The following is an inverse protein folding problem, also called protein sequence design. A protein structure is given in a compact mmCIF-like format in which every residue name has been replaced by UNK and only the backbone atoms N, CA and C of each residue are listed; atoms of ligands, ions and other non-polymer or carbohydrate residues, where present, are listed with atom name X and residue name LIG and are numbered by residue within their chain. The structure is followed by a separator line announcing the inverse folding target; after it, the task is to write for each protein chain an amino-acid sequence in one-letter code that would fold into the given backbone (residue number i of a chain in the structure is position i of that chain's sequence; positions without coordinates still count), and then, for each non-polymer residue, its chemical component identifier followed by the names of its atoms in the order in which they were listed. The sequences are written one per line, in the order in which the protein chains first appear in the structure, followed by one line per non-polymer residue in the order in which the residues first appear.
data_IF_040534929478
#
_entry.id   IF_040534929478
#
_cell.length_a   1.000
_cell.length_b   1.000
_cell.length_c   1.000
_cell.angle_alpha   90.00
_cell.angle_beta   90.00
_cell.angle_gamma   90.00
#
_symmetry.space_group_name_H-M   'P 1'
#
loop_
_entity.id
_entity.type
_entity.pdbx_description
1 polymer ?
#
# COMPACT_ATOMS: atom_id res chain seq x y z
N UNK A 1 19.02 -28.53 -0.35
CA UNK A 1 19.88 -28.07 0.03
C UNK A 1 20.47 -26.54 -0.47
N UNK A 2 19.48 -26.16 0.27
CA UNK A 2 19.27 -24.57 -0.38
C UNK A 2 20.98 -23.91 -0.16
N UNK A 3 21.72 -23.05 -1.00
CA UNK A 3 22.70 -22.26 -0.42
C UNK A 3 23.02 -21.45 0.45
N UNK A 4 23.85 -21.20 1.65
CA UNK A 4 23.81 -20.13 2.75
C UNK A 4 23.58 -19.17 1.87
N UNK A 5 23.68 -17.95 2.69
CA UNK A 5 23.78 -16.85 2.95
C UNK A 5 24.99 -16.61 2.41
N UNK A 6 26.13 -17.22 3.05
CA UNK A 6 27.68 -17.36 2.68
C UNK A 6 28.33 -17.84 1.34
N UNK A 7 27.13 -18.89 1.07
CA UNK A 7 27.90 -19.44 -0.17
C UNK A 7 26.65 -18.78 -1.75
N UNK A 8 25.88 -17.96 -0.66
CA UNK A 8 25.60 -17.23 -2.03
C UNK A 8 26.71 -15.80 -2.19
N UNK A 9 27.19 -15.33 -1.34
CA UNK A 9 27.99 -14.30 -0.94
C UNK A 9 29.79 -14.72 -1.72
N UNK A 10 29.72 -15.90 -2.24
CA UNK A 10 30.98 -16.43 -2.95
C UNK A 10 30.91 -16.27 -4.54
N UNK A 11 29.85 -16.12 -4.95
CA UNK A 11 29.51 -15.86 -5.99
C UNK A 11 29.65 -14.49 -6.51
N UNK A 12 29.49 -13.09 -5.83
CA UNK A 12 29.56 -12.11 -6.07
C UNK A 12 30.01 -10.94 -6.47
N UNK A 13 30.75 -10.50 -7.30
CA UNK A 13 32.08 -9.78 -7.54
C UNK A 13 32.79 -9.12 -5.98
N UNK A 14 33.98 -9.14 -5.79
CA UNK A 14 34.86 -8.72 -4.85
C UNK A 14 35.25 -8.12 -4.58
N UNK A 15 34.81 -6.92 -5.67
CA UNK A 15 35.59 -5.42 -5.96
C UNK A 15 34.45 -4.44 -5.63
N UNK A 16 34.79 -3.53 -4.61
CA UNK A 16 33.58 -2.74 -4.28
C UNK A 16 33.23 -1.42 -5.62
N UNK A 17 31.80 -1.47 -5.40
CA UNK A 17 31.47 -0.44 -6.79
C UNK A 17 32.55 0.70 -6.26
N UNK A 18 32.60 1.49 -7.38
CA UNK A 18 33.20 2.77 -7.21
C UNK A 18 32.73 3.97 -6.71
N UNK A 19 32.98 4.78 -5.54
CA UNK A 19 31.69 5.95 -5.33
C UNK A 19 31.13 6.66 -6.09
N UNK A 20 31.88 6.86 -7.21
CA UNK A 20 31.28 8.29 -8.60
C UNK A 20 30.94 7.28 -9.48
N UNK A 21 30.79 6.15 -9.28
CA UNK A 21 29.70 5.28 -10.47
C UNK A 21 28.49 5.00 -10.43
N UNK A 22 27.59 6.20 -11.09
CA UNK A 22 26.20 6.20 -11.41
C UNK A 22 25.61 4.87 -11.68
N UNK A 23 24.81 3.96 -11.02
CA UNK A 23 24.51 3.11 -11.06
C UNK A 23 22.68 2.66 -11.62
N UNK A 24 22.38 3.70 -12.13
CA UNK A 24 21.42 4.24 -13.51
C UNK A 24 21.72 4.56 -14.66
N UNK A 25 21.57 4.57 -15.93
CA UNK A 25 21.65 5.62 -16.82
C UNK A 25 20.58 4.74 -17.75
N UNK A 26 20.62 5.60 -18.56
CA UNK A 26 19.16 5.73 -19.54
C UNK A 26 19.16 4.45 -20.75
N UNK A 27 18.25 3.04 -20.88
CA UNK A 27 18.60 1.92 -21.15
C UNK A 27 19.51 0.92 -20.98
N UNK A 28 19.78 1.20 -19.77
CA UNK A 28 20.32 0.59 -18.64
C UNK A 28 19.42 0.01 -17.48
N UNK A 29 19.35 -1.38 -17.34
CA UNK A 29 18.62 -2.15 -16.03
C UNK A 29 20.19 -2.89 -15.58
N UNK A 30 20.38 -2.10 -14.17
CA UNK A 30 21.16 -2.74 -13.31
C UNK A 30 20.80 -3.84 -12.29
N UNK A 31 20.60 -5.36 -12.80
CA UNK A 31 20.17 -6.36 -12.56
C UNK A 31 21.48 -6.97 -11.76
N UNK A 32 20.78 -7.47 -10.43
CA UNK A 32 21.49 -7.91 -9.12
C UNK A 32 21.57 -9.70 -9.25
N UNK A 33 19.81 -10.16 -9.83
CA UNK A 33 19.35 -11.22 -9.32
C UNK A 33 20.00 -12.37 -9.87
N UNK A 34 20.22 -11.64 -11.72
CA UNK A 34 20.33 -13.09 -12.72
C UNK A 34 19.05 -13.89 -12.30
N UNK A 35 17.75 -13.60 -11.97
CA UNK A 35 16.62 -15.34 -11.90
C UNK A 35 16.37 -14.60 -13.84
N UNK A 36 15.50 -16.40 -13.99
CA UNK A 36 14.76 -15.61 -14.81
C UNK A 36 13.30 -15.60 -14.34
N UNK A 37 13.22 -14.64 -13.93
CA UNK A 37 12.13 -14.26 -12.80
C UNK A 37 10.47 -14.32 -14.03
N UNK A 38 10.47 -14.24 -14.93
CA UNK A 38 9.23 -13.54 -15.57
C UNK A 38 8.83 -15.20 -16.17
N UNK A 39 9.89 -16.31 -16.59
CA UNK A 39 9.47 -17.68 -16.31
C UNK A 39 9.07 -18.82 -15.11
N UNK A 40 9.50 -17.85 -13.85
CA UNK A 40 9.76 -18.91 -12.36
C UNK A 40 8.01 -18.04 -12.03
N UNK A 41 7.60 -16.85 -12.52
CA UNK A 41 6.43 -16.30 -11.96
C UNK A 41 5.21 -16.94 -13.54
N UNK A 42 5.65 -17.29 -14.42
CA UNK A 42 4.61 -17.83 -15.04
C UNK A 42 4.50 -19.83 -14.79
N UNK A 43 5.18 -19.66 -14.08
CA UNK A 43 5.33 -21.43 -13.56
C UNK A 43 4.24 -21.08 -12.68
N UNK A 44 4.45 -20.02 -11.32
CA UNK A 44 3.67 -20.02 -10.18
C UNK A 44 2.04 -19.59 -10.90
N UNK A 45 1.91 -18.93 -11.37
CA UNK A 45 0.75 -18.59 -11.89
C UNK A 45 0.02 -19.77 -12.76
N UNK A 46 0.39 -21.00 -13.61
CA UNK A 46 0.21 -21.63 -14.06
C UNK A 46 -0.57 -22.88 -12.71
N UNK A 47 0.65 -23.19 -12.12
CA UNK A 47 0.68 -23.92 -10.61
C UNK A 47 -0.88 -23.05 -9.96
N UNK A 48 -1.19 -21.79 -9.87
CA UNK A 48 -2.13 -21.69 -9.34
C UNK A 48 -3.63 -21.67 -9.66
N UNK A 49 -3.92 -21.33 -11.10
CA UNK A 49 -4.77 -21.46 -11.92
C UNK A 49 -4.93 -23.39 -12.80
N UNK A 50 -3.72 -23.90 -12.20
CA UNK A 50 -4.46 -25.68 -12.06
C UNK A 50 -5.08 -26.06 -10.82
N UNK A 51 -5.24 -25.37 -9.94
CA UNK A 51 -6.36 -25.60 -8.64
C UNK A 51 -7.52 -25.46 -9.09
N UNK A 52 -8.75 -26.12 -8.40
CA UNK A 52 -10.13 -26.05 -8.33
C UNK A 52 -10.36 -25.32 -7.29
N UNK A 53 -10.95 -24.07 -7.51
CA UNK A 53 -11.48 -23.36 -6.15
C UNK A 53 -12.59 -23.61 -5.41
N UNK A 54 -13.18 -24.71 -6.18
CA UNK A 54 -14.47 -25.49 -5.39
C UNK A 54 -13.54 -26.19 -4.02
N UNK A 55 -12.47 -26.84 -4.21
CA UNK A 55 -11.93 -27.80 -3.76
C UNK A 55 -10.82 -27.09 -2.17
N UNK A 56 -11.45 -27.45 -0.76
CA UNK A 56 -11.37 -27.39 -0.22
C UNK A 56 -9.16 -27.43 0.24
N UNK A 57 -8.79 -28.46 -0.44
CA UNK A 57 -7.44 -28.47 -0.12
C UNK A 57 -6.64 -27.76 -0.70
N UNK A 58 -7.65 -27.78 -2.02
CA UNK A 58 -7.00 -26.34 -3.40
C UNK A 58 -6.80 -24.87 -2.94
N UNK A 59 -8.14 -24.52 -2.12
CA UNK A 59 -8.39 -23.21 -2.03
C UNK A 59 -7.00 -22.99 -0.90
N UNK A 60 -6.48 -23.94 0.06
CA UNK A 60 -5.11 -23.89 0.86
C UNK A 60 -3.90 -23.48 -0.25
N UNK A 61 -4.02 -24.26 -1.38
CA UNK A 61 -2.75 -24.68 -2.11
C UNK A 61 -3.05 -22.98 -2.92
N UNK A 62 -4.24 -22.09 -3.18
CA UNK A 62 -3.93 -21.13 -3.81
C UNK A 62 -3.41 -20.05 -3.17
N UNK A 63 -4.07 -20.23 -1.96
CA UNK A 63 -3.28 -19.07 -0.66
C UNK A 63 -1.60 -19.27 -0.58
N UNK A 64 -1.16 -20.62 -0.90
CA UNK A 64 0.46 -20.68 -0.78
C UNK A 64 0.95 -20.40 -2.26
N UNK A 65 0.16 -20.61 -3.36
CA UNK A 65 1.06 -19.99 -4.92
C UNK A 65 0.83 -18.49 -4.79
N UNK A 66 -0.75 -17.95 -4.76
CA UNK A 66 -0.59 -16.52 -4.26
C UNK A 66 0.18 -15.91 -3.79
N UNK A 67 0.51 -16.31 -2.58
CA UNK A 67 1.55 -15.81 -1.62
C UNK A 67 3.03 -16.09 -2.33
N UNK A 68 3.27 -17.25 -2.85
CA UNK A 68 4.47 -17.59 -3.41
C UNK A 68 5.27 -16.46 -4.58
N UNK A 69 3.72 -16.22 -5.54
CA UNK A 69 4.15 -15.41 -6.96
C UNK A 69 4.67 -14.02 -6.03
N UNK A 70 3.32 -13.34 -5.07
CA UNK A 70 3.87 -11.83 -5.21
C UNK A 70 4.42 -11.99 -3.78
N UNK A 71 5.13 -12.58 -3.10
CA UNK A 71 6.59 -13.17 -2.97
C UNK A 71 8.06 -12.48 -3.82
N UNK A 72 7.47 -13.37 -4.78
CA UNK A 72 9.01 -13.41 -5.77
C UNK A 72 8.83 -12.15 -6.59
N UNK A 73 7.74 -11.64 -7.07
CA UNK A 73 7.81 -10.73 -8.08
C UNK A 73 7.80 -9.31 -6.75
N UNK A 74 8.14 -9.46 -5.63
CA UNK A 74 8.30 -7.98 -4.62
C UNK A 74 9.48 -7.80 -4.08
N UNK A 75 10.65 -9.37 -4.64
CA UNK A 75 11.99 -9.51 -4.38
C UNK A 75 12.67 -9.32 -5.68
N UNK A 76 12.18 -9.69 -6.74
CA UNK A 76 12.92 -9.86 -8.12
C UNK A 76 13.65 -8.63 -8.40
N UNK A 77 14.37 -8.35 -9.46
CA UNK A 77 14.69 -7.16 -10.05
C UNK A 77 13.74 -7.27 -11.23
N UNK A 78 13.71 -6.41 -11.85
CA UNK A 78 12.84 -5.83 -12.75
C UNK A 78 13.13 -6.15 -14.12
N UNK A 79 12.54 -6.76 -14.68
CA UNK A 79 12.44 -7.13 -16.37
C UNK A 79 11.31 -6.31 -16.91
N UNK A 80 11.14 -5.86 -18.27
CA UNK A 80 10.05 -5.33 -18.87
C UNK A 80 8.77 -5.38 -18.29
N UNK A 81 8.42 -6.60 -18.39
CA UNK A 81 7.02 -7.54 -18.24
C UNK A 81 6.66 -7.36 -16.65
N UNK A 82 7.61 -7.45 -15.79
CA UNK A 82 7.24 -7.52 -14.76
C UNK A 82 7.45 -5.84 -14.35
N UNK A 83 8.46 -4.93 -14.65
CA UNK A 83 7.68 -3.29 -14.69
C UNK A 83 6.64 -3.02 -15.03
N UNK A 84 6.22 -3.62 -15.76
CA UNK A 84 4.76 -3.50 -16.66
C UNK A 84 3.31 -3.76 -15.90
N UNK A 85 3.66 -4.86 -15.32
CA UNK A 85 2.52 -5.68 -14.33
C UNK A 85 2.58 -4.75 -13.08
N UNK A 86 3.88 -4.09 -12.66
CA UNK A 86 3.95 -3.04 -11.52
C UNK A 86 3.29 -1.93 -11.86
N UNK A 87 3.72 -1.45 -13.09
CA UNK A 87 2.39 -0.32 -13.48
C UNK A 87 1.01 0.15 -13.21
N UNK A 88 0.84 -1.61 -13.43
CA UNK A 88 -0.67 -2.05 -13.71
C UNK A 88 -0.40 -2.52 -12.25
N UNK A 89 -0.37 -2.26 -11.52
CA UNK A 89 -1.04 -2.81 -9.92
C UNK A 89 -2.12 -2.18 -9.34
N UNK A 90 -2.83 -2.73 -9.34
CA UNK A 90 -4.75 -1.63 -8.98
C UNK A 90 -4.15 -1.48 -7.46
N UNK A 91 -3.32 -2.11 -6.54
CA UNK A 91 -3.43 -1.05 -5.35
C UNK A 91 -2.37 -0.26 -5.35
N UNK A 92 -1.78 0.07 -6.59
CA UNK A 92 -1.00 1.40 -6.60
C UNK A 92 -1.74 2.63 -6.60
N UNK A 93 -1.51 3.83 -6.01
CA UNK A 93 -2.29 4.64 -5.71
C UNK A 93 -2.51 5.66 -7.20
N UNK A 94 -1.55 5.34 -7.51
CA UNK A 94 -1.47 6.01 -9.59
C UNK A 94 -3.07 5.41 -9.93
N UNK A 95 -3.38 3.85 -9.60
CA UNK A 95 -4.33 3.71 -9.70
C UNK A 95 -5.68 4.17 -9.47
N UNK A 96 -6.22 4.54 -8.18
CA UNK A 96 -7.32 4.71 -7.39
C UNK A 96 -7.48 6.16 -6.86
N UNK A 97 -6.53 6.80 -6.75
CA UNK A 97 -6.46 8.33 -6.10
C UNK A 97 -7.15 9.06 -7.51
N UNK A 98 -6.85 8.95 -8.77
CA UNK A 98 -7.02 9.88 -9.50
C UNK A 98 -8.74 10.07 -9.56
N UNK A 99 -8.99 8.72 -9.34
CA UNK A 99 -10.68 8.20 -9.33
C UNK A 99 -11.30 8.83 -8.20
N UNK A 100 -10.38 8.42 -7.29
CA UNK A 100 -11.28 9.32 -5.59
C UNK A 100 -11.48 10.83 -5.70
N UNK A 101 -10.37 11.21 -6.36
CA UNK A 101 -9.97 12.62 -6.18
C UNK A 101 -12.03 13.53 -7.20
N UNK A 102 -11.55 12.64 -7.95
CA UNK A 102 -12.39 13.25 -9.25
C UNK A 102 -13.81 12.96 -8.47
N UNK A 103 -14.10 11.65 -8.06
CA UNK A 103 -15.46 11.34 -7.60
C UNK A 103 -15.80 11.92 -5.92
N UNK A 104 -15.01 12.30 -5.61
CA UNK A 104 -15.01 13.15 -4.19
C UNK A 104 -15.15 14.77 -4.61
N UNK A 105 -14.72 15.34 -5.23
CA UNK A 105 -14.98 16.74 -5.92
C UNK A 105 -16.18 16.72 -6.63
N UNK A 106 -16.42 15.34 -7.03
CA UNK A 106 -18.47 15.70 -7.52
C UNK A 106 -18.83 15.78 -6.74
N UNK A 107 -18.95 15.12 -4.88
CA UNK A 107 -19.86 15.57 -3.72
C UNK A 107 -20.06 17.15 -3.20
N UNK A 108 -21.03 17.12 -3.45
CA UNK A 108 -21.11 18.63 -2.99
C UNK A 108 -22.01 18.79 -1.20
N UNK A 109 -21.25 19.27 -0.05
CA UNK A 109 -19.94 19.36 0.06
C UNK A 109 -19.17 17.80 -0.61
N UNK A 110 -17.46 18.01 -0.46
CA UNK A 110 -17.09 17.05 -0.31
C UNK A 110 -17.16 16.25 0.80
N UNK A 111 -17.18 14.25 0.09
CA UNK A 111 -17.21 13.49 1.60
C UNK A 111 -16.27 13.71 2.61
N UNK A 112 -14.84 13.52 1.97
CA UNK A 112 -13.45 13.61 3.31
C UNK A 112 -12.32 15.01 1.88
N UNK A 113 -11.48 15.42 3.15
CA UNK A 113 -10.52 16.03 2.60
C UNK A 113 -9.56 14.61 2.28
N UNK A 114 -8.84 15.39 1.11
CA UNK A 114 -7.76 14.90 0.45
C UNK A 114 -6.50 15.19 0.39
N UNK A 115 -5.23 14.81 0.72
CA UNK A 115 -3.88 15.39 0.97
C UNK A 115 -3.56 16.05 -0.46
N UNK A 116 -3.19 16.91 -0.51
CA UNK A 116 -2.42 17.51 -1.71
C UNK A 116 -1.49 16.25 -1.83
N UNK A 117 -1.05 15.52 -3.12
CA UNK A 117 -0.55 14.41 -3.65
C UNK A 117 0.30 14.32 -4.96
N UNK A 118 1.34 14.31 -4.90
CA UNK A 118 2.22 14.13 -6.12
C UNK A 118 2.25 12.60 -6.58
N UNK A 119 2.42 12.40 -7.34
CA UNK A 119 2.74 10.43 -7.82
C UNK A 119 3.44 10.56 -9.26
N UNK A 120 5.10 9.88 -8.74
CA UNK A 120 5.54 10.01 -10.17
C UNK A 120 5.70 7.99 -10.55
N UNK A 121 5.48 7.88 -11.47
CA UNK A 121 5.55 6.59 -12.26
C UNK A 121 7.07 6.73 -12.45
N UNK A 122 8.12 5.84 -12.05
CA UNK A 122 9.34 6.03 -12.23
C UNK A 122 9.47 5.50 -14.08
N UNK A 123 10.37 5.99 -14.50
CA UNK A 123 11.39 5.09 -15.45
C UNK A 123 12.01 3.80 -15.02
N UNK A 124 11.68 2.93 -16.05
CA UNK A 124 11.98 1.66 -15.42
C UNK A 124 13.81 1.35 -14.63
N UNK A 125 14.73 2.08 -15.40
CA UNK A 125 16.18 1.89 -14.38
C UNK A 125 16.09 2.88 -13.46
N UNK A 126 15.12 4.23 -13.05
CA UNK A 126 15.31 4.38 -11.90
C UNK A 126 14.44 3.26 -10.89
N UNK A 127 13.54 2.75 -11.33
CA UNK A 127 12.62 1.50 -10.37
C UNK A 127 13.60 0.83 -10.29
N UNK A 128 14.33 0.25 -11.10
CA UNK A 128 14.98 -0.59 -10.82
C UNK A 128 16.29 -0.34 -10.00
N UNK A 129 16.62 1.00 -9.80
CA UNK A 129 17.99 1.92 -9.19
C UNK A 129 16.99 1.46 -7.60
N UNK A 130 16.05 1.47 -7.04
CA UNK A 130 15.39 1.62 -5.95
C UNK A 130 14.86 0.20 -4.82
N UNK A 131 15.29 -0.72 -6.12
CA UNK A 131 15.73 -2.33 -5.71
C UNK A 131 16.85 -2.88 -5.38
N UNK A 132 17.71 -2.14 -5.50
CA UNK A 132 19.03 -2.42 -4.68
C UNK A 132 19.38 -2.06 -3.41
N UNK A 133 19.94 -2.68 -2.71
CA UNK A 133 19.96 -2.42 -1.29
C UNK A 133 20.26 -1.37 -0.49
N UNK A 134 19.96 -0.52 -0.26
CA UNK A 134 20.76 0.70 0.14
C UNK A 134 21.95 0.95 0.22
N UNK A 135 22.64 -0.01 1.35
CA UNK A 135 23.79 -0.46 1.36
C UNK A 135 24.58 -0.84 0.41
N UNK A 136 24.72 -1.49 -0.91
CA UNK A 136 24.44 -1.54 -1.58
C UNK A 136 24.92 -0.73 -3.11
N UNK A 137 24.17 0.85 -3.08
CA UNK A 137 24.61 2.07 -3.20
C UNK A 137 25.88 2.95 -2.95
N UNK A 138 26.13 3.56 -4.72
CA UNK A 138 27.04 4.44 -4.25
C UNK A 138 26.61 6.11 -3.88
N UNK A 139 27.59 6.66 -3.10
CA UNK A 139 27.36 8.17 -2.78
C UNK A 139 27.03 8.71 -4.10
N UNK A 140 27.67 8.62 -5.29
CA UNK A 140 26.86 9.76 -6.37
C UNK A 140 25.61 9.18 -7.08
N UNK A 141 25.52 7.73 -6.72
CA UNK A 141 23.88 7.17 -7.33
C UNK A 141 22.88 8.33 -6.47
N UNK A 142 23.02 8.11 -5.25
CA UNK A 142 21.97 8.30 -4.17
C UNK A 142 21.96 10.20 -4.46
N UNK A 143 23.64 10.87 -4.74
CA UNK A 143 23.12 12.60 -4.68
C UNK A 143 22.64 12.74 -5.93
N UNK A 144 22.79 11.84 -6.91
CA UNK A 144 22.38 12.06 -8.33
C UNK A 144 20.53 12.12 -8.02
N UNK A 145 20.28 10.97 -7.67
CA UNK A 145 19.12 10.30 -7.13
C UNK A 145 17.92 11.66 -6.32
N UNK A 146 18.84 12.01 -5.59
CA UNK A 146 18.27 12.84 -4.41
C UNK A 146 17.95 14.49 -5.72
N UNK A 147 18.58 14.96 -6.25
CA UNK A 147 18.54 15.80 -7.15
C UNK A 147 17.12 15.47 -8.39
N UNK A 148 17.39 14.59 -8.67
CA UNK A 148 16.06 13.72 -9.52
C UNK A 148 14.84 14.25 -8.97
N UNK A 149 14.81 13.46 -7.53
CA UNK A 149 13.82 13.91 -6.99
C UNK A 149 12.90 15.02 -6.55
N UNK A 150 14.34 16.06 -5.72
CA UNK A 150 13.99 16.89 -5.82
C UNK A 150 13.06 17.76 -6.81
N UNK A 151 13.64 17.74 -8.16
CA UNK A 151 13.72 18.50 -8.71
C UNK A 151 11.99 17.94 -9.50
N UNK A 152 11.99 16.86 -9.78
CA UNK A 152 10.54 16.09 -10.11
C UNK A 152 9.26 16.30 -9.73
N UNK A 153 9.16 16.52 -7.99
CA UNK A 153 8.53 16.64 -6.75
C UNK A 153 8.66 18.23 -6.86
N UNK A 154 9.27 19.30 -7.25
CA UNK A 154 9.58 20.12 -6.89
C UNK A 154 9.64 20.85 -5.03
N UNK A 155 10.24 19.92 -4.59
CA UNK A 155 10.51 19.59 -3.26
C UNK A 155 10.87 20.93 -2.30
N UNK A 156 10.82 21.49 -1.30
CA UNK A 156 10.31 22.53 -0.33
C UNK A 156 11.39 22.40 0.40
N UNK A 157 12.80 23.14 0.68
CA UNK A 157 13.92 22.60 2.36
C UNK A 157 13.13 23.10 3.57
N UNK A 158 12.37 23.71 3.62
CA UNK A 158 11.66 23.44 4.75
C UNK A 158 10.45 23.16 5.30
N UNK A 159 9.93 21.83 4.02
CA UNK A 159 8.29 21.73 4.01
C UNK A 159 9.18 20.09 4.69
N UNK A 160 8.00 19.71 5.51
CA UNK A 160 7.67 18.13 6.24
C UNK A 160 6.42 17.40 5.15
N UNK A 161 7.26 16.78 4.42
CA UNK A 161 6.33 15.66 3.93
C UNK A 161 5.89 13.99 4.39
N UNK A 162 4.71 13.47 3.84
CA UNK A 162 4.77 12.10 3.60
C UNK A 162 4.56 11.44 2.68
N UNK A 163 5.75 10.41 2.78
CA UNK A 163 6.28 9.63 1.37
C UNK A 163 5.74 8.19 1.46
N UNK A 164 5.55 7.58 0.19
CA UNK A 164 5.22 6.12 0.16
C UNK A 164 5.72 5.79 -1.03
N UNK A 165 5.61 4.36 -1.40
CA UNK A 165 5.52 4.01 -2.62
C UNK A 165 4.31 3.65 -2.95
N UNK A 166 3.93 3.66 -4.17
CA UNK A 166 2.21 3.22 -5.23
C UNK A 166 1.60 1.97 -3.78
N UNK A 167 1.82 1.02 -3.43
CA UNK A 167 1.56 -0.02 -2.81
C UNK A 167 2.09 0.49 -0.96
N UNK A 168 3.05 1.04 -0.68
CA UNK A 168 3.46 0.50 1.02
C UNK A 168 3.81 2.28 1.45
N UNK A 169 2.96 2.41 2.83
CA UNK A 169 4.33 3.00 3.73
C UNK A 169 4.87 2.41 5.11
N UNK A 170 6.12 3.41 5.10
CA UNK A 170 6.55 2.60 6.12
C UNK A 170 6.39 3.31 7.74
N UNK A 171 4.76 2.75 8.01
CA UNK A 171 4.09 3.61 9.19
C UNK A 171 4.79 2.99 10.55
N UNK A 172 5.34 1.63 10.29
CA UNK A 172 5.79 0.70 10.99
C UNK A 172 7.42 1.54 11.87
N UNK A 173 7.71 2.26 10.98
CA UNK A 173 9.57 3.13 11.35
C UNK A 173 9.04 4.55 10.49
N UNK A 174 7.74 5.22 11.31
CA UNK A 174 7.85 5.97 10.65
C UNK A 174 8.62 7.37 10.39
N UNK A 175 9.66 7.31 10.76
CA UNK A 175 11.05 8.34 10.92
C UNK A 175 10.84 8.64 9.26
N UNK A 176 10.44 7.19 8.35
CA UNK A 176 11.03 7.08 7.34
C UNK A 176 9.95 7.21 6.30
N UNK A 177 8.67 7.62 7.13
CA UNK A 177 7.82 7.86 6.05
C UNK A 177 7.36 9.56 6.08
N UNK A 178 7.84 10.21 7.17
CA UNK A 178 7.84 11.20 7.95
C UNK A 178 9.12 11.59 7.07
N UNK A 179 9.10 12.82 6.13
CA UNK A 179 10.17 13.11 5.02
C UNK A 179 10.43 14.37 6.09
N UNK A 180 11.41 15.06 6.66
CA UNK A 180 11.50 15.83 7.03
C UNK A 180 12.74 17.17 6.42
N UNK A 181 13.64 16.26 5.76
CA UNK A 181 14.97 16.43 5.50
C UNK A 181 14.81 16.35 3.93
N UNK A 182 13.71 17.01 3.16
CA UNK A 182 13.36 16.81 1.76
C UNK A 182 14.88 16.34 0.87
N UNK A 183 15.76 17.15 1.03
CA UNK A 183 16.50 17.22 -0.06
C UNK A 183 17.39 15.93 0.04
N UNK A 184 17.01 14.94 1.09
CA UNK A 184 17.27 13.64 1.35
C UNK A 184 16.46 12.37 0.59
N UNK A 185 15.60 12.83 0.26
CA UNK A 185 13.86 12.39 0.28
C UNK A 185 14.13 11.02 -0.84
N UNK A 186 15.39 10.84 -1.70
CA UNK A 186 15.62 9.92 -2.74
C UNK A 186 16.37 8.50 -1.88
N UNK A 187 17.06 9.22 -1.20
CA UNK A 187 17.52 7.61 -0.32
C UNK A 187 16.44 7.29 0.94
N UNK A 188 15.55 8.14 1.02
CA UNK A 188 14.14 7.63 2.18
C UNK A 188 13.75 6.60 1.37
N UNK A 189 12.98 7.10 0.11
CA UNK A 189 11.95 5.99 -0.68
C UNK A 189 13.09 5.00 -1.16
N UNK A 190 14.14 4.69 -1.43
CA UNK A 190 15.47 3.92 -1.09
C UNK A 190 14.79 2.90 -0.06
N UNK A 191 15.32 3.35 1.04
CA UNK A 191 14.76 2.50 2.41
C UNK A 191 13.53 1.81 2.06
N UNK A 192 12.47 3.47 1.97
CA UNK A 192 10.72 2.96 2.52
C UNK A 192 10.87 1.46 1.42
N UNK A 193 11.16 1.75 0.12
CA UNK A 193 11.19 0.39 -1.24
C UNK A 193 11.47 -1.11 -1.18
N UNK A 194 13.24 -0.99 -0.30
CA UNK A 194 13.70 -2.11 0.45
C UNK A 194 12.87 -3.01 1.12
N UNK A 195 11.97 -1.96 2.48
CA UNK A 195 11.30 -2.74 3.44
C UNK A 195 10.14 -3.34 3.10
N UNK A 196 9.62 -2.62 1.90
CA UNK A 196 8.08 -3.06 1.02
C UNK A 196 8.60 -4.37 0.29
N UNK A 197 9.84 -4.17 -0.37
CA UNK A 197 10.22 -5.41 -0.40
C UNK A 197 10.25 -6.51 0.01
N UNK A 198 10.82 -6.58 1.13
CA UNK A 198 10.92 -7.64 2.56
C UNK A 198 9.86 -8.28 2.92
N UNK A 199 8.98 -6.93 3.14
CA UNK A 199 7.54 -6.94 3.72
C UNK A 199 6.75 -7.69 2.32
N UNK A 200 6.96 -7.98 1.21
CA UNK A 200 6.00 -8.72 0.18
C UNK A 200 5.07 -7.24 -0.20
N UNK A 201 5.21 -6.15 -0.12
CA UNK A 201 4.59 -4.91 -1.06
C UNK A 201 5.27 -4.52 -2.12
N UNK A 202 6.55 -4.88 -2.48
CA UNK A 202 7.28 -4.25 -3.27
C UNK A 202 6.90 -4.23 -5.05
N UNK A 203 5.71 -4.41 -4.96
CA UNK A 203 5.12 -4.57 -6.47
C UNK A 203 4.24 -2.73 -6.73
N UNK A 204 5.55 -2.47 -7.01
CA UNK A 204 4.99 -0.70 -7.04
C UNK A 204 6.30 0.17 -7.97
N UNK A 205 6.36 0.72 -9.01
CA UNK A 205 6.83 1.60 -9.79
C UNK A 205 6.73 3.23 -9.70
N UNK A 206 5.78 3.61 -8.45
CA UNK A 206 5.33 4.79 -8.45
C UNK A 206 5.94 4.88 -6.59
N UNK A 207 6.12 6.51 -7.11
CA UNK A 207 6.64 6.82 -5.65
C UNK A 207 5.71 8.10 -5.75
N UNK A 208 4.85 8.26 -4.63
CA UNK A 208 4.32 9.39 -3.54
C UNK A 208 4.88 10.53 -2.75
N UNK A 209 5.00 11.82 -3.40
CA UNK A 209 4.76 12.16 -2.15
C UNK A 209 3.23 13.64 -1.42
N UNK A 210 3.42 13.61 -0.36
CA UNK A 210 1.93 13.86 0.16
C UNK A 210 2.06 14.81 0.91
N UNK A 211 1.42 15.82 1.27
CA UNK A 211 1.40 16.78 2.01
C UNK A 211 1.22 16.29 3.75
N UNK A 212 1.99 16.59 4.40
CA UNK A 212 1.96 15.82 5.64
C UNK A 212 0.90 16.53 6.53
N UNK A 213 0.25 15.70 6.80
CA UNK A 213 -1.11 16.15 7.82
C UNK A 213 -0.63 16.26 9.10
N UNK A 214 -0.49 17.67 9.87
CA UNK A 214 -0.22 17.80 11.09
C UNK A 214 -1.30 16.86 12.18
N UNK A 215 -0.83 16.62 13.53
CA UNK A 215 -1.81 16.19 14.45
C UNK A 215 -2.51 17.68 15.27
N UNK A 216 -3.55 17.79 15.57
CA UNK A 216 -4.31 18.77 15.66
C UNK A 216 -4.88 18.18 17.11
N UNK A 217 -4.47 16.87 17.82
CA UNK A 217 -5.47 16.45 18.96
C UNK A 217 -4.08 16.09 19.77
N UNK A 218 -2.91 16.28 19.95
CA UNK A 218 -2.24 15.94 20.74
C UNK A 218 -2.03 14.84 21.08
N UNK A 219 -2.00 13.74 19.75
CA UNK A 219 -2.10 11.97 20.41
C UNK A 219 -0.82 11.71 20.75
N UNK A 220 -0.79 10.56 21.76
CA UNK A 220 0.05 9.85 21.94
C UNK A 220 0.92 9.53 20.24
N UNK A 221 2.27 8.97 20.25
CA UNK A 221 2.86 8.51 19.28
C UNK A 221 3.22 7.06 19.12
N UNK A 222 2.97 6.25 18.39
CA UNK A 222 3.30 4.82 18.15
C UNK A 222 4.43 4.66 17.18
N UNK A 223 5.27 3.46 16.94
CA UNK A 223 6.23 3.61 15.65
C UNK A 223 7.19 4.47 15.13
N UNK A 224 7.87 5.23 15.91
CA UNK A 224 9.01 5.89 16.24
C UNK A 224 8.08 7.42 15.90
N UNK A 225 6.67 7.24 16.67
CA UNK A 225 6.81 9.31 16.27
C UNK A 225 5.05 9.16 15.56
N UNK A 226 4.83 7.79 15.14
CA UNK A 226 3.36 8.25 14.52
C UNK A 226 2.68 8.32 15.36
N UNK A 227 1.36 9.53 15.20
CA UNK A 227 0.68 9.99 16.31
C UNK A 227 -0.38 8.94 16.37
N UNK A 228 -1.14 8.27 17.24
CA UNK A 228 -1.89 7.26 17.16
C UNK A 228 -3.35 7.92 17.07
N UNK A 229 -3.84 8.29 16.06
CA UNK A 229 -5.05 9.02 15.66
C UNK A 229 -6.10 8.23 15.70
N UNK A 230 -7.56 8.47 15.45
CA UNK A 230 -8.58 7.69 15.09
C UNK A 230 -8.71 6.96 13.78
N UNK A 231 -8.91 6.03 13.36
CA UNK A 231 -8.66 5.56 11.59
C UNK A 231 -9.61 4.84 11.77
N UNK A 232 -10.90 4.51 10.55
CA UNK A 232 -11.74 3.54 10.02
C UNK A 232 -11.07 2.95 9.01
N UNK A 233 -11.15 1.87 8.80
CA UNK A 233 -11.43 1.25 7.79
C UNK A 233 -12.67 0.67 7.45
N UNK A 234 -13.39 1.36 5.92
CA UNK A 234 -14.40 0.64 5.08
C UNK A 234 -14.23 -0.22 4.24
N UNK A 235 -15.13 -1.16 4.33
CA UNK A 235 -14.95 -2.10 3.02
C UNK A 235 -16.47 -2.01 2.42
N UNK A 236 -15.88 -1.77 1.05
CA UNK A 236 -17.11 -1.20 -0.28
C UNK A 236 -17.14 -2.67 -1.03
N UNK A 237 -18.58 -2.30 -1.84
CA UNK A 237 -18.36 -3.43 -3.28
C UNK A 237 -18.97 -2.19 -3.94
N UNK A 238 -18.33 -2.43 -5.32
CA UNK A 238 -18.80 -1.19 -6.34
C UNK A 238 -18.97 -2.14 -7.61
N UNK A 239 -19.02 -3.10 -7.71
CA UNK A 239 -19.35 -4.11 -8.45
C UNK A 239 -21.05 -5.09 -8.22
N UNK A 240 -21.42 -4.65 -7.04
CA UNK A 240 -23.09 -5.26 -6.67
C UNK A 240 -24.11 -4.66 -7.18
N UNK A 241 -25.06 -5.68 -7.95
CA UNK A 241 -26.12 -5.57 -8.99
C UNK A 241 -26.98 -5.80 -8.13
N UNK A 242 -28.21 -4.81 -7.61
CA UNK A 242 -29.84 -5.51 -7.08
C UNK A 242 -30.05 -7.03 -7.72
N UNK A 243 -30.30 -7.81 -7.24
CA UNK A 243 -30.81 -9.23 -7.70
C UNK A 243 -32.24 -9.42 -8.34
N UNK A 244 -33.03 -8.43 -8.10
CA UNK A 244 -33.91 -8.42 -8.39
C UNK A 244 -34.79 -6.89 -9.79
N UNK A 245 -33.91 -6.01 -9.65
CA UNK A 245 -33.86 -5.40 -11.00
C UNK A 245 -32.79 -5.17 -11.46
N UNK A 246 -31.62 -6.20 -11.40
CA UNK A 246 -30.57 -6.06 -12.44
C UNK A 246 -29.65 -4.40 -12.53
N UNK A 247 -30.12 -3.89 -11.67
CA UNK A 247 -29.18 -2.35 -11.56
C UNK A 247 -28.59 -2.21 -10.39
N UNK A 248 -27.26 -1.73 -10.97
CA UNK A 248 -25.53 -1.02 -10.32
C UNK A 248 -26.05 -0.40 -9.11
N UNK A 249 -25.69 -0.88 -8.07
CA UNK A 249 -25.86 -0.70 -6.73
C UNK A 249 -25.03 -0.88 -6.34
N UNK A 250 -23.69 -0.04 -5.92
CA UNK A 250 -22.56 0.23 -5.42
C UNK A 250 -22.87 0.28 -3.82
N UNK A 251 -22.25 -0.60 -2.71
CA UNK A 251 -22.50 -0.90 -1.29
C UNK A 251 -21.47 -0.98 -0.47
N UNK A 252 -21.67 -0.63 0.71
CA UNK A 252 -20.71 -0.45 1.57
C UNK A 252 -20.94 -2.30 2.39
N UNK A 253 -19.47 -2.82 2.50
CA UNK A 253 -20.14 -4.34 3.12
C UNK A 253 -19.71 -4.18 4.77
N UNK A 254 -19.13 -3.77 5.52
CA UNK A 254 -18.81 -2.97 6.62
C UNK A 254 -17.51 -2.11 6.77
N UNK A 255 -17.43 -1.74 8.40
CA UNK A 255 -16.53 -0.55 8.29
C UNK A 255 -15.78 -1.09 10.29
N UNK A 256 -14.55 -1.11 9.95
CA UNK A 256 -14.03 -1.54 11.75
C UNK A 256 -13.03 -0.69 11.80
N UNK A 257 -13.03 -0.01 13.46
CA UNK A 257 -11.30 0.25 13.73
C UNK A 257 -10.34 -0.02 13.45
N UNK A 258 -9.43 0.60 12.29
CA UNK A 258 -8.18 0.57 12.13
C UNK A 258 -7.34 -0.47 12.81
N UNK A 259 -7.29 0.13 14.45
CA UNK A 259 -6.44 -0.18 15.50
C UNK A 259 -7.06 -0.91 16.57
N UNK A 260 -7.69 -2.07 15.66
CA UNK A 260 -8.68 -3.01 16.24
C UNK A 260 -8.20 -4.08 17.06
N UNK A 261 -8.29 -4.46 18.80
CA UNK A 261 -7.70 -4.68 19.78
C UNK A 261 -7.21 -6.21 19.59
N UNK A 262 -7.78 -7.10 18.41
CA UNK A 262 -7.49 -8.20 18.10
C UNK A 262 -6.07 -8.19 16.78
N UNK A 263 -6.06 -7.06 16.90
CA UNK A 263 -4.83 -6.93 15.85
C UNK A 263 -3.49 -6.84 16.52
N UNK A 264 -3.81 -5.70 16.83
CA UNK A 264 -3.30 -4.39 17.77
C UNK A 264 -2.73 -5.43 19.14
N UNK A 265 -3.05 -5.87 19.77
CA UNK A 265 -2.87 -6.84 20.94
C UNK A 265 -1.82 -7.68 20.50
N UNK A 266 -2.35 -8.43 19.59
CA UNK A 266 -1.79 -10.06 19.28
C UNK A 266 -0.35 -9.44 18.62
N UNK A 267 0.22 -8.42 17.21
CA UNK A 267 0.82 -7.74 16.55
C UNK A 267 1.86 -7.27 17.75
N UNK A 268 1.48 -6.38 18.91
CA UNK A 268 2.23 -5.88 19.96
C UNK A 268 2.74 -6.57 21.09
N UNK A 269 1.96 -7.83 21.14
CA UNK A 269 2.53 -8.41 22.47
C UNK A 269 3.33 -9.70 22.06
N UNK A 270 4.08 -9.08 20.50
CA UNK A 270 5.17 -10.22 20.78
C UNK A 270 7.01 -9.44 21.30
N UNK A 271 6.40 -8.04 21.76
CA UNK A 271 7.37 -7.21 22.35
C UNK A 271 7.30 -7.94 23.87
N UNK A 272 6.15 -8.98 24.30
CA UNK A 272 6.45 -9.74 25.42
C UNK A 272 7.03 -10.98 25.54
N UNK A 273 7.29 -11.30 25.01
CA UNK A 273 8.52 -12.19 24.54
C UNK A 273 9.68 -12.18 24.24
N UNK A 274 10.46 -13.18 25.00
CA UNK A 274 12.34 -13.12 24.68
C UNK A 274 12.74 -12.89 23.41
N UNK A 275 12.36 -12.71 22.50
CA UNK A 275 12.27 -12.07 21.26
C UNK A 275 12.20 -10.56 21.12
N UNK A 276 11.34 -10.33 21.54
CA UNK A 276 10.80 -8.57 21.51
C UNK A 276 11.69 -8.14 22.47
N UNK A 277 12.40 -8.85 23.84
CA UNK A 277 12.81 -7.79 24.50
C UNK A 277 14.17 -7.29 24.19
N UNK A 278 14.74 -7.64 22.79
CA UNK A 278 15.78 -6.72 21.83
C UNK A 278 15.22 -5.58 20.92
N UNK A 279 14.23 -5.60 21.11
CA UNK A 279 13.43 -4.27 20.35
C UNK A 279 12.62 -3.56 21.48
N UNK A 280 13.38 -2.57 22.31
CA UNK A 280 12.23 -2.22 23.42
C UNK A 280 11.57 -1.31 23.25
N UNK A 281 12.01 -0.50 22.05
CA UNK A 281 10.83 0.92 21.13
C UNK A 281 9.15 -0.30 21.02
N UNK A 282 8.68 -1.59 21.02
CA UNK A 282 7.60 -1.94 20.87
C UNK A 282 6.83 -2.26 21.75
N UNK A 283 7.66 -2.51 23.38
CA UNK A 283 7.20 -2.45 24.81
C UNK A 283 6.30 -1.33 25.06
N UNK A 284 7.24 -0.04 24.21
CA UNK A 284 7.08 1.17 24.65
C UNK A 284 5.12 1.55 24.03
N UNK A 285 5.37 0.94 22.81
CA UNK A 285 4.21 1.12 22.19
C UNK A 285 3.35 0.27 22.04
N UNK A 286 3.02 -0.93 22.81
CA UNK A 286 2.10 -1.43 23.78
C UNK A 286 1.53 -1.14 24.76
N UNK A 287 2.46 -0.25 25.84
CA UNK A 287 1.96 0.32 26.59
C UNK A 287 1.06 1.20 25.97
N UNK A 288 1.78 2.25 25.05
CA UNK A 288 1.31 3.61 24.91
C UNK A 288 -0.20 3.44 24.03
N UNK A 289 0.03 2.21 23.09
CA UNK A 289 -1.65 1.20 22.71
C UNK A 289 -2.36 1.22 23.58
N UNK A 290 -1.92 0.07 24.73
CA UNK A 290 -3.35 0.06 26.03
C UNK A 290 -3.68 0.99 26.51
N UNK A 291 -2.84 2.22 26.71
CA UNK A 291 -3.28 3.41 27.52
C UNK A 291 -4.32 3.91 26.58
N UNK A 292 -4.24 4.04 25.42
CA UNK A 292 -4.86 4.73 24.01
C UNK A 292 -6.07 4.79 23.61
N UNK A 293 -6.18 3.26 24.23
CA UNK A 293 -7.24 1.72 22.92
C UNK A 293 -8.17 2.53 23.66
N UNK A 294 -9.27 2.49 24.75
CA UNK A 294 -10.09 2.74 24.88
C UNK A 294 -10.61 4.13 24.32
N UNK A 295 -10.31 5.46 24.24
CA UNK A 295 -10.02 6.36 23.36
C UNK A 295 -10.02 6.00 21.70
N UNK A 296 -9.78 5.38 21.34
CA UNK A 296 -9.77 5.18 19.58
C UNK A 296 -10.99 4.51 19.92
N UNK A 297 -10.60 3.30 20.47
CA UNK A 297 -12.68 2.93 20.58
C UNK A 297 -14.04 3.37 20.46
N UNK A 298 -14.09 4.45 21.60
CA UNK A 298 -14.94 5.50 22.02
C UNK A 298 -14.93 6.18 20.41
N UNK A 299 -14.11 7.23 20.12
CA UNK A 299 -13.94 7.76 19.23
C UNK A 299 -14.89 7.13 17.74
N UNK A 300 -13.93 6.12 17.26
CA UNK A 300 -14.56 5.16 16.62
C UNK A 300 -16.30 4.77 16.62
N UNK A 301 -17.07 4.89 17.61
CA UNK A 301 -18.07 4.40 17.93
C UNK A 301 -19.02 5.35 17.77
N UNK A 302 -18.44 6.72 18.50
CA UNK A 302 -19.17 8.28 18.56
C UNK A 302 -19.52 8.60 17.03
N UNK A 303 -18.16 8.38 16.01
CA UNK A 303 -18.18 8.95 14.91
C UNK A 303 -18.54 8.27 14.04
N UNK A 304 -18.47 6.84 13.95
CA UNK A 304 -19.06 5.62 13.09
C UNK A 304 -19.82 5.96 11.85
N UNK A 305 -21.44 6.35 12.67
CA UNK A 305 -22.58 6.75 11.74
C UNK A 305 -21.94 7.53 10.70
N UNK A 306 -21.49 8.87 10.61
CA UNK A 306 -21.53 9.75 10.17
C UNK A 306 -19.58 9.41 9.54
N UNK A 307 -18.80 8.41 9.51
CA UNK A 307 -18.15 8.08 8.17
C UNK A 307 -19.06 6.95 7.11
N UNK A 308 -20.07 6.54 8.23
CA UNK A 308 -20.72 5.38 7.13
C UNK A 308 -21.75 6.12 6.11
N UNK A 309 -21.81 6.92 6.79
CA UNK A 309 -22.71 7.96 5.69
C UNK A 309 -22.01 9.01 4.53
N UNK A 310 -20.98 9.34 5.04
CA UNK A 310 -20.21 10.07 3.92
C UNK A 310 -19.47 9.18 2.86
N UNK A 311 -18.92 7.40 3.14
CA UNK A 311 -18.86 6.52 2.48
C UNK A 311 -19.43 5.93 1.27
N UNK A 312 -21.05 5.77 2.17
CA UNK A 312 -22.15 5.68 1.58
C UNK A 312 -22.42 6.63 0.10
N UNK A 313 -22.36 7.85 0.55
CA UNK A 313 -22.34 8.93 -0.56
C UNK A 313 -21.42 9.26 -2.16
N UNK A 314 -20.45 8.58 -1.09
CA UNK A 314 -18.97 8.89 -2.36
C UNK A 314 -19.31 7.26 -3.45
N UNK A 315 -19.88 5.80 -2.94
CA UNK A 315 -20.20 4.96 -4.27
C UNK A 315 -20.51 5.09 -5.01
N UNK A 316 -21.69 5.42 -5.54
CA UNK A 316 -21.95 5.90 -6.57
C UNK A 316 -21.01 6.99 -7.87
N UNK A 317 -20.42 7.84 -7.19
CA UNK A 317 -19.26 8.35 -8.38
C UNK A 317 -18.11 7.96 -8.11
N UNK A 318 -17.74 7.08 -7.12
CA UNK A 318 -16.63 5.84 -7.62
C UNK A 318 -16.64 5.35 -8.54
N UNK A 319 -17.73 4.41 -8.65
CA UNK A 319 -18.19 3.63 -9.79
C UNK A 319 -18.54 4.01 -10.95
N UNK A 320 -18.97 5.23 -10.85
CA UNK A 320 -18.97 6.02 -12.33
C UNK A 320 -17.47 6.88 -12.61
N UNK A 321 -16.47 6.77 -12.00
CA UNK A 321 -15.24 7.12 -12.55
C UNK A 321 -14.31 5.80 -12.30
N UNK A 322 -15.15 4.78 -12.65
CA UNK A 322 -14.49 3.45 -13.34
C UNK A 322 -14.00 2.28 -12.39
N UNK A 323 -13.64 2.76 -10.94
CA UNK A 323 -13.61 1.65 -10.00
C UNK A 323 -14.60 0.79 -9.81
N UNK A 324 -14.16 -0.08 -10.08
CA UNK A 324 -14.40 -1.67 -10.22
C UNK A 324 -14.00 -2.54 -8.53
N UNK A 325 -14.76 -3.32 -8.82
CA UNK A 325 -14.31 -4.52 -7.64
C UNK A 325 -14.56 -4.21 -6.33
N UNK A 326 -13.74 -4.74 -4.90
CA UNK A 326 -14.48 -4.42 -3.80
C UNK A 326 -13.03 -3.93 -3.09
N UNK A 327 -12.79 -3.04 -2.14
CA UNK A 327 -11.79 -1.96 -1.45
C UNK A 327 -11.66 -2.05 0.13
N UNK A 328 -10.92 -2.20 0.57
CA UNK A 328 -10.64 -1.36 1.62
C UNK A 328 -10.17 -0.02 1.31
N UNK A 329 -11.31 1.11 2.28
CA UNK A 329 -10.80 2.40 2.43
C UNK A 329 -10.37 2.56 3.91
N UNK A 330 -9.14 3.53 3.81
CA UNK A 330 -8.53 4.16 5.58
C UNK A 330 -8.87 5.44 5.56
N UNK A 331 -9.58 6.26 6.38
CA UNK A 331 -10.47 6.70 6.42
C UNK A 331 -9.54 7.54 8.27
N UNK A 332 -8.43 8.59 8.08
CA UNK A 332 -8.32 8.96 9.56
C UNK A 332 -9.14 10.34 9.63
N UNK A 333 -9.51 10.13 10.93
CA UNK A 333 -10.11 11.53 12.03
C UNK A 333 -8.79 12.40 12.81
N UNK A 334 -8.75 13.54 11.89
CA UNK A 334 -7.64 14.76 13.01
C UNK A 334 -8.58 16.24 13.15
N UNK A 335 -8.46 16.21 14.60
CA UNK A 335 -9.95 17.45 15.07
C UNK A 335 -11.09 17.29 14.85
N UNK A 336 -11.83 17.95 14.01
CA UNK A 336 -13.10 18.37 13.06
C UNK A 336 -12.98 17.55 11.68
N UNK A 337 -12.18 17.12 11.30
CA UNK A 337 -11.96 16.57 9.93
C UNK A 337 -11.91 15.13 9.42
N UNK A 338 -12.18 14.79 8.58
CA UNK A 338 -12.03 13.13 7.52
C UNK A 338 -11.11 13.16 6.40
N UNK A 339 -10.27 12.48 6.76
CA UNK A 339 -9.26 12.26 5.44
C UNK A 339 -9.36 10.87 4.83
N UNK A 340 -9.20 11.13 3.85
CA UNK A 340 -9.04 9.21 3.22
C UNK A 340 -7.58 9.32 2.70
N UNK A 341 -7.08 8.12 3.95
CA UNK A 341 -5.37 8.24 3.48
C UNK A 341 -4.88 7.01 2.60
N UNK A 342 -5.68 5.98 2.41
CA UNK A 342 -5.14 4.62 1.74
C UNK A 342 -6.64 3.93 1.31
N UNK A 343 -6.20 2.95 0.07
CA UNK A 343 -7.28 2.49 0.00
C UNK A 343 -6.28 1.04 -0.70
N UNK A 344 -6.80 -0.40 -0.66
CA UNK A 344 -6.65 -1.28 -0.93
C UNK A 344 -7.37 -2.39 -1.44
N UNK A 345 -7.08 -3.21 -2.37
CA UNK A 345 -8.44 -4.62 -2.73
C UNK A 345 -8.42 -5.29 -1.35
N UNK A 346 -10.01 -5.57 -1.51
CA UNK A 346 -10.28 -6.03 -0.14
C UNK A 346 -9.77 -7.67 0.34
N UNK A 347 -9.64 -8.34 -0.57
CA UNK A 347 -8.85 -9.53 -0.89
C UNK A 347 -7.57 -9.63 0.06
N UNK A 348 -6.29 -8.43 -0.41
CA UNK A 348 -5.24 -8.52 0.34
C UNK A 348 -5.42 -7.21 1.45
N UNK A 349 -6.25 -7.20 2.23
CA UNK A 349 -6.87 -6.41 3.09
C UNK A 349 -7.19 -7.09 4.67
N UNK A 350 -6.46 -6.17 6.04
CA UNK A 350 -6.19 -6.92 6.73
C UNK A 350 -8.15 -6.75 7.77
N UNK A 351 -8.70 -6.94 8.50
CA UNK A 351 -10.00 -7.05 8.94
C UNK A 351 -10.82 -7.25 8.76
N UNK A 352 -10.47 -7.47 7.14
CA UNK A 352 -11.69 -7.92 6.31
C UNK A 352 -12.75 -9.19 7.04
N UNK A 353 -12.15 -10.23 7.97
CA UNK A 353 -12.12 -11.31 8.52
C UNK A 353 -12.86 -11.20 9.76
N UNK A 354 -13.27 -9.69 10.46
CA UNK A 354 -13.90 -9.70 11.18
C UNK A 354 -15.60 -8.79 11.04
N UNK A 355 -15.58 -9.10 9.97
CA UNK A 355 -17.29 -8.87 9.40
C UNK A 355 -17.90 -9.81 9.20
N UNK A 356 -17.11 -11.10 8.97
CA UNK A 356 -18.18 -12.16 8.98
C UNK A 356 -18.07 -13.30 10.58
N UNK A 357 -17.33 -12.25 11.87
CA UNK A 357 -17.45 -13.01 13.04
C UNK A 357 -18.19 -12.34 13.68
N UNK A 358 -18.66 -10.84 13.40
CA UNK A 358 -19.62 -10.22 14.46
C UNK A 358 -20.31 -9.56 13.28
N UNK A 359 -21.96 -9.01 14.05
CA UNK A 359 -22.49 -7.99 13.05
C UNK A 359 -22.18 -6.64 13.56
N UNK A 360 -21.39 -6.38 14.35
CA UNK A 360 -20.99 -5.36 15.23
C UNK A 360 -20.44 -4.08 13.75
N UNK A 361 -19.73 -5.08 12.68
CA UNK A 361 -18.80 -4.67 11.84
C UNK A 361 -19.03 -4.50 10.52
N UNK A 362 -20.35 -5.52 10.12
CA UNK A 362 -20.71 -5.45 9.20
C UNK A 362 -22.19 -4.57 8.34
N UNK A 363 -22.36 -4.09 7.67
CA UNK A 363 -23.83 -3.59 7.16
C UNK A 363 -24.36 -4.56 6.16
N UNK A 364 -23.50 -5.86 5.88
CA UNK A 364 -24.58 -6.79 4.92
C UNK A 364 -24.59 -7.94 6.18
N UNK A 365 -25.37 -9.49 5.64
CA UNK A 365 -25.16 -10.25 6.06
C UNK A 365 -23.71 -10.60 6.03
N UNK A 366 -23.17 -11.42 6.78
CA UNK A 366 -22.06 -12.39 6.67
C UNK A 366 -21.82 -13.57 5.49
N UNK A 367 -22.48 -14.22 5.06
CA UNK A 367 -22.64 -14.88 3.80
C UNK A 367 -22.23 -14.22 2.34
N UNK A 368 -22.64 -12.40 2.59
CA UNK A 368 -22.58 -11.97 1.33
C UNK A 368 -20.94 -11.51 1.72
N UNK A 369 -20.18 -11.06 2.59
CA UNK A 369 -18.36 -11.52 2.94
C UNK A 369 -17.76 -12.47 2.16
N UNK A 370 -18.60 -13.95 2.81
CA UNK A 370 -17.95 -15.19 2.35
C UNK A 370 -17.44 -15.25 1.12
N UNK A 371 -18.62 -15.06 0.04
CA UNK A 371 -18.01 -15.69 -1.18
C UNK A 371 -16.70 -14.66 -1.89
N UNK A 372 -16.32 -14.13 -1.11
CA UNK A 372 -15.16 -12.82 -1.61
C UNK A 372 -14.28 -13.28 -1.38
N UNK A 373 -13.90 -13.48 0.33
CA UNK A 373 -12.18 -13.93 0.73
C UNK A 373 -11.71 -14.87 -0.13
N UNK A 374 -12.73 -15.98 -1.19
CA UNK A 374 -11.93 -16.55 -1.85
C UNK A 374 -11.26 -16.21 -3.56
N UNK A 375 -11.77 -15.18 -3.98
CA UNK A 375 -11.10 -14.56 -5.06
C UNK A 375 -10.04 -14.15 -5.13
N UNK A 376 -9.13 -15.26 -4.88
CA UNK A 376 -7.60 -14.69 -4.78
C UNK A 376 -7.48 -14.82 -6.62
N UNK A 377 -6.70 -13.99 -6.93
CA UNK A 377 -6.32 -13.39 -8.17
C UNK A 377 -5.17 -13.63 -8.93
N UNK A 378 -4.18 -14.00 -9.71
CA UNK A 378 -2.97 -13.17 -10.19
C UNK A 378 -3.40 -12.92 -11.77
N UNK A 379 -3.56 -11.41 -11.87
CA UNK A 379 -2.79 -11.23 -13.45
C UNK A 379 -1.70 -10.99 -13.55
N UNK A 380 -1.17 -12.31 -14.76
CA UNK A 380 0.08 -12.44 -15.13
C UNK A 380 0.06 -13.16 -17.01
N UNK A 381 0.61 -12.63 -17.29
CA UNK A 381 0.70 -13.00 -19.17
C UNK A 381 -0.43 -13.56 -19.92
N UNK A 382 -1.08 -14.91 -18.90
CA UNK A 382 -2.04 -15.57 -19.94
C UNK A 382 -3.26 -15.55 -19.12
N UNK A 383 -3.40 -14.99 -18.18
CA UNK A 383 -4.83 -14.91 -17.94
C UNK A 383 -5.39 -13.26 -17.98
N UNK A 384 -6.72 -13.17 -18.82
CA UNK A 384 -7.29 -12.22 -19.16
C UNK A 384 -8.03 -11.24 -18.20
N UNK A 385 -7.53 -10.54 -16.81
CA UNK A 385 -7.99 -10.32 -15.64
C UNK A 385 -8.32 -8.59 -16.31
N UNK A 386 -9.72 -8.27 -16.43
CA UNK A 386 -9.87 -7.08 -16.87
C UNK A 386 -10.02 -6.40 -15.48
N UNK A 387 -8.82 -5.53 -15.15
CA UNK A 387 -8.81 -4.58 -13.89
C UNK A 387 -8.39 -3.14 -15.29
N UNK A 388 -9.21 -1.94 -15.54
CA UNK A 388 -9.17 -0.73 -16.23
C UNK A 388 -7.27 -0.31 -15.76
N UNK A 389 -6.81 -0.29 -17.31
CA UNK A 389 -5.13 0.10 -17.43
C UNK A 389 -5.00 1.59 -17.83
N UNK A 390 -5.87 2.66 -17.44
CA UNK A 390 -5.67 4.10 -17.24
C UNK A 390 -5.36 4.02 -16.36
N UNK A 391 -4.17 4.28 -16.33
CA UNK A 391 -2.90 4.94 -15.11
C UNK A 391 -1.96 5.66 -15.53
N UNK A 392 -1.91 6.89 -14.95
CA UNK A 392 -1.06 8.37 -15.42
C UNK A 392 0.24 7.51 -15.50
N UNK A 393 0.96 7.79 -16.79
CA UNK A 393 2.17 7.90 -16.88
C UNK A 393 3.08 8.79 -16.56
N UNK A 394 4.00 8.55 -16.24
CA UNK A 394 4.66 9.92 -15.68
C UNK A 394 4.29 10.71 -14.38
N UNK A 395 4.12 12.20 -13.85
CA UNK A 395 3.99 12.65 -12.95
C UNK A 395 2.48 13.31 -12.82
N UNK A 396 1.45 12.79 -11.71
CA UNK A 396 0.06 13.11 -11.57
C UNK A 396 0.53 13.90 -10.32
N UNK A 397 -0.14 15.01 -10.43
CA UNK A 397 -0.85 16.03 -8.97
C UNK A 397 -2.14 16.23 -8.75
N UNK A 398 -2.47 16.26 -7.51
CA UNK A 398 -3.64 16.41 -7.31
C UNK A 398 -4.23 18.02 -7.50
N UNK A 399 -2.88 19.05 -7.03
CA UNK A 399 -3.35 20.72 -7.05
C UNK A 399 -3.64 20.81 -8.62
N UNK A 400 -3.42 20.06 -9.53
CA UNK A 400 -3.78 21.04 -11.06
C UNK A 400 -5.52 20.39 -11.45
N UNK A 401 -5.88 19.57 -10.09
CA UNK A 401 -7.00 19.07 -10.36
C UNK A 401 -8.09 20.21 -9.53
N UNK A 402 -7.60 20.97 -8.62
CA UNK A 402 -8.31 22.53 -8.15
C UNK A 402 -7.89 23.39 -8.82
N UNK A 403 -7.21 23.93 -10.20
CA UNK A 403 -6.99 24.71 -11.24
C UNK A 403 -8.00 25.23 -11.94
N UNK A 404 -9.60 24.32 -11.56
CA UNK A 404 -10.49 24.85 -12.56
C UNK A 404 -11.70 24.62 -12.22
N UNK A 405 -11.80 25.64 -11.42
CA UNK A 405 -13.21 26.22 -10.94
C UNK A 405 -13.47 27.87 -11.14
#
# INVERSE_FOLDING_TARGET
MFPTKDMLALFQPTDPVPADLVQFAPGKLMRTDGLPVDDTLNEISQMFYSTDPASVSDQFMRKQFHGLFHRTASVSDLTEDLYERFAHNPNSMAHWLPKVVAANSAATPAAFLIPETTIWRLPIELAQYIRIQYQDTTPASRAMFNDIISTVFELKSDTTYFIKTGTFSCKFEFANARCSEPEEMGEYFQVVNNIAMMLGAGESVDLVVREYIEDTEDNPTIYHGMPLRTEYRAFIDLDHCDPTTGESEPRLLGITPYWHPSVMEKALALASSDVGAGFGHINDDYHTYRAHKDNLMNKFHVHRDDVIARITALLPTLRAQGLQGQWSVDIMKNGEDFYLIDMALMCESALSELLTVTDEYATVEPSVINDFANQLVIDYDEHNISFDRDYPTGVYSTRTASALS
#
